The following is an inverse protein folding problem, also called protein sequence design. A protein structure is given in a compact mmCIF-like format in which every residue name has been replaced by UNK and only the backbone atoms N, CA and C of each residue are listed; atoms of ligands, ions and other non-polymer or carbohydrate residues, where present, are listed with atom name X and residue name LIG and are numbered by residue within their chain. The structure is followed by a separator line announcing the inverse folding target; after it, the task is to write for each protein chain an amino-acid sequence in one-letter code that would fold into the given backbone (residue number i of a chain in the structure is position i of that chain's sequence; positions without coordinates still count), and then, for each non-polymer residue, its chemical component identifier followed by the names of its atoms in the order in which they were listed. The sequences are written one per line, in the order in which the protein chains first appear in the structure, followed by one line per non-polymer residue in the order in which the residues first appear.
data_IF_774854374076
#
_entry.id   IF_774854374076
#
_cell.length_a   1.000
_cell.length_b   1.000
_cell.length_c   1.000
_cell.angle_alpha   90.00
_cell.angle_beta   90.00
_cell.angle_gamma   90.00
#
_symmetry.space_group_name_H-M   'P 1'
#
loop_
_entity.id
_entity.type
_entity.pdbx_description
1 polymer ?
#
# COMPACT_ATOMS: atom_id res chain seq x y z
N UNK A 1 2.48 8.87 19.80
CA UNK A 1 2.72 9.00 21.21
C UNK A 1 1.29 9.74 21.94
N UNK A 2 1.26 9.20 23.13
CA UNK A 2 0.34 9.82 24.17
C UNK A 2 0.77 10.09 25.46
N UNK A 3 -0.54 11.17 26.02
CA UNK A 3 -0.11 11.41 27.40
C UNK A 3 -1.39 10.91 28.39
N UNK A 4 -1.82 9.83 27.24
CA UNK A 4 -3.52 8.98 28.29
C UNK A 4 -2.78 7.47 27.68
N UNK A 5 -2.99 6.68 28.40
CA UNK A 5 -2.80 5.34 28.22
C UNK A 5 -3.61 4.56 26.32
N UNK A 6 -3.88 5.46 26.14
CA UNK A 6 -4.43 4.90 24.40
C UNK A 6 -3.66 5.83 23.26
N UNK A 7 -3.20 5.07 22.80
CA UNK A 7 -2.38 5.26 21.58
C UNK A 7 -3.32 6.42 20.76
N UNK A 8 -2.50 7.35 20.60
CA UNK A 8 -2.67 8.98 19.69
C UNK A 8 -3.99 9.87 20.62
N UNK A 9 -3.82 9.57 21.65
CA UNK A 9 -4.61 10.74 22.22
C UNK A 9 -4.38 11.36 23.09
N UNK A 10 -4.41 13.00 23.57
CA UNK A 10 -4.22 13.70 24.41
C UNK A 10 -5.18 14.17 25.58
N UNK A 11 -4.70 14.40 26.25
CA UNK A 11 -5.79 15.00 27.76
C UNK A 11 -5.21 15.94 27.52
N UNK A 12 -4.09 17.09 26.64
CA UNK A 12 -4.00 18.09 26.57
C UNK A 12 -2.59 18.23 25.91
N UNK A 13 -2.48 18.94 24.79
CA UNK A 13 -1.37 18.89 23.97
C UNK A 13 -0.32 20.32 24.48
N UNK A 14 0.77 19.84 24.94
CA UNK A 14 1.56 21.50 25.43
C UNK A 14 2.27 20.98 24.79
N UNK A 15 2.53 22.38 23.97
CA UNK A 15 4.19 22.91 23.20
C UNK A 15 4.07 23.94 21.84
N UNK A 16 4.62 24.06 21.06
CA UNK A 16 3.78 25.30 20.03
C UNK A 16 3.05 24.74 19.00
N UNK A 17 1.74 24.65 19.38
CA UNK A 17 0.94 23.92 18.58
C UNK A 17 0.12 24.88 17.71
N UNK A 18 0.83 25.94 17.45
CA UNK A 18 0.20 27.16 16.56
C UNK A 18 -1.03 28.12 16.92
N UNK A 19 -1.70 27.64 17.85
CA UNK A 19 -2.73 28.35 18.52
C UNK A 19 -2.50 28.83 20.01
N UNK A 20 -1.18 28.67 20.51
CA UNK A 20 -0.63 28.92 21.76
C UNK A 20 0.12 27.43 22.73
N UNK A 21 0.35 27.44 23.52
CA UNK A 21 1.29 26.90 24.45
C UNK A 21 0.52 25.32 25.39
N UNK A 22 -0.82 25.43 25.09
CA UNK A 22 -1.89 24.57 25.33
C UNK A 22 -3.38 24.30 24.88
N UNK A 23 -3.47 23.50 24.27
CA UNK A 23 -4.87 22.97 23.57
C UNK A 23 -5.42 22.16 24.47
N UNK A 24 -6.95 22.56 24.67
CA UNK A 24 -7.50 21.86 25.59
C UNK A 24 -7.46 19.86 24.99
N UNK A 25 -7.80 19.25 25.87
CA UNK A 25 -8.04 17.88 25.86
C UNK A 25 -8.91 17.67 24.54
N UNK A 26 -8.51 16.13 23.49
CA UNK A 26 -9.51 15.87 22.59
C UNK A 26 -11.10 15.74 23.68
N UNK A 27 -11.40 16.66 23.44
CA UNK A 27 -13.19 16.04 24.15
C UNK A 27 -13.93 16.95 23.40
N UNK A 28 -14.57 15.73 22.82
CA UNK A 28 -16.23 15.14 23.21
C UNK A 28 -16.65 13.82 24.08
N UNK A 29 -16.64 14.12 25.26
CA UNK A 29 -17.52 13.23 25.99
C UNK A 29 -18.81 13.72 26.87
N UNK A 30 -19.73 14.14 26.05
CA UNK A 30 -20.78 14.44 26.21
C UNK A 30 -21.84 13.47 25.28
N UNK A 31 -21.98 11.96 25.78
CA UNK A 31 -22.67 11.31 26.34
C UNK A 31 -23.53 10.95 24.97
N UNK A 32 -23.48 10.26 23.74
CA UNK A 32 -22.85 8.88 23.52
C UNK A 32 -22.00 8.56 23.12
N UNK A 33 -21.42 7.06 23.82
CA UNK A 33 -21.41 5.90 23.11
C UNK A 33 -22.48 5.96 22.38
N UNK A 34 -22.63 6.36 21.19
CA UNK A 34 -23.67 5.21 20.53
C UNK A 34 -22.93 3.91 20.95
N UNK A 35 -23.63 2.57 21.69
CA UNK A 35 -23.34 1.50 20.60
C UNK A 35 -23.55 1.69 19.54
N UNK A 36 -22.20 1.89 18.78
CA UNK A 36 -22.02 1.57 17.82
C UNK A 36 -21.68 -0.06 17.91
N UNK A 37 -22.81 -0.88 17.57
CA UNK A 37 -22.71 -2.17 18.05
C UNK A 37 -21.63 -2.71 17.15
N UNK A 38 -20.59 -3.26 17.82
CA UNK A 38 -19.25 -3.96 17.37
C UNK A 38 -19.87 -4.57 15.93
N UNK A 39 -18.80 -3.83 15.32
CA UNK A 39 -19.29 -4.78 13.88
C UNK A 39 -19.04 -6.66 14.70
N UNK A 40 -19.59 -7.35 13.94
CA UNK A 40 -19.66 -8.60 13.95
C UNK A 40 -20.13 -9.42 12.77
N UNK A 41 -19.70 -10.74 12.59
CA UNK A 41 -19.67 -11.26 11.08
C UNK A 41 -21.36 -11.12 10.66
N UNK A 42 -21.82 -11.26 11.30
CA UNK A 42 -23.51 -11.54 11.79
C UNK A 42 -24.25 -10.45 10.99
N UNK A 43 -23.89 -9.16 11.58
CA UNK A 43 -24.55 -8.02 11.97
C UNK A 43 -24.09 -6.93 10.44
N UNK A 44 -23.12 -7.18 9.89
CA UNK A 44 -22.49 -6.34 9.26
C UNK A 44 -22.77 -7.28 7.56
N UNK A 45 -22.63 -6.47 6.78
CA UNK A 45 -23.04 -6.76 5.21
C UNK A 45 -21.80 -6.59 4.65
N UNK A 46 -21.75 -7.90 4.09
CA UNK A 46 -20.43 -8.18 3.69
C UNK A 46 -19.33 -7.37 4.38
N UNK A 47 -18.88 -8.20 5.19
CA UNK A 47 -17.73 -7.91 6.32
C UNK A 47 -16.20 -8.23 5.54
N UNK A 48 -16.23 -9.15 4.31
CA UNK A 48 -15.09 -9.75 3.94
C UNK A 48 -15.28 -9.67 2.61
N UNK A 49 -14.05 -9.79 1.67
CA UNK A 49 -14.51 -10.46 0.32
C UNK A 49 -14.90 -12.02 0.48
N UNK A 50 -15.46 -12.43 -0.73
CA UNK A 50 -15.89 -13.57 -0.54
C UNK A 50 -15.06 -14.60 -0.76
N UNK A 51 -13.73 -14.57 -1.03
CA UNK A 51 -12.13 -15.28 -0.85
C UNK A 51 -11.95 -15.25 0.65
N UNK A 52 -12.66 -14.51 1.66
CA UNK A 52 -12.14 -14.53 2.65
C UNK A 52 -13.10 -15.11 3.96
N UNK A 53 -12.88 -15.11 5.26
CA UNK A 53 -13.25 -15.82 5.78
C UNK A 53 -13.48 -14.30 7.33
N UNK A 54 -14.80 -14.39 7.77
CA UNK A 54 -14.67 -13.70 8.94
C UNK A 54 -14.27 -13.86 10.09
N UNK A 55 -14.00 -13.29 11.04
CA UNK A 55 -13.48 -13.52 12.56
C UNK A 55 -13.49 -12.35 13.22
N UNK A 56 -14.18 -12.95 14.41
CA UNK A 56 -15.14 -11.69 15.46
C UNK A 56 -13.34 -12.19 16.52
N UNK A 57 -13.42 -10.54 16.79
CA UNK A 57 -12.81 -10.71 17.98
C UNK A 57 -13.86 -9.50 19.15
N UNK A 58 -12.91 -9.33 20.62
CA UNK A 58 -14.25 -8.37 21.56
C UNK A 58 -13.49 -7.01 21.01
N UNK A 59 -12.81 -6.68 20.35
CA UNK A 59 -13.02 -5.28 19.75
C UNK A 59 -13.39 -4.89 18.09
N UNK A 60 -14.25 -6.14 17.18
CA UNK A 60 -14.58 -5.92 16.31
C UNK A 60 -14.21 -7.08 15.58
N UNK A 61 -14.32 -7.03 14.13
CA UNK A 61 -14.13 -8.15 12.99
C UNK A 61 -12.62 -7.88 12.49
N UNK A 62 -12.44 -8.79 11.82
CA UNK A 62 -10.82 -8.92 10.89
C UNK A 62 -11.16 -10.23 9.59
N UNK A 63 -10.74 -9.89 8.74
CA UNK A 63 -10.68 -11.27 7.49
C UNK A 63 -9.93 -11.67 7.36
N UNK A 64 -9.64 -12.97 7.23
CA UNK A 64 -9.04 -14.30 6.79
C UNK A 64 -8.79 -14.46 5.57
N UNK A 65 -8.16 -14.56 4.29
CA UNK A 65 -8.36 -15.32 3.09
C UNK A 65 -8.05 -16.73 3.75
N UNK A 66 -9.06 -17.64 2.91
CA UNK A 66 -9.67 -18.94 2.69
C UNK A 66 -8.31 -19.64 2.44
N UNK A 67 -8.46 -20.82 2.74
CA UNK A 67 -7.41 -21.66 1.73
C UNK A 67 -7.13 -21.95 -0.16
N UNK A 68 -6.10 -21.58 -0.68
CA UNK A 68 -5.77 -21.44 -1.36
C UNK A 68 -6.18 -20.09 -1.78
N UNK A 69 -5.81 -18.45 -1.32
CA UNK A 69 -5.65 -17.65 -1.29
C UNK A 69 -4.86 -17.01 -0.35
N UNK A 70 -4.37 -15.93 -0.70
CA UNK A 70 -3.46 -14.95 0.20
C UNK A 70 -3.71 -13.65 -0.19
N UNK A 71 -3.19 -13.17 1.50
CA UNK A 71 -3.31 -11.70 0.99
C UNK A 71 -3.21 -10.82 3.03
N UNK A 72 -4.16 -10.04 2.98
CA UNK A 72 -4.19 -8.25 4.09
C UNK A 72 -6.04 -9.04 4.75
N UNK A 73 -6.22 -10.40 4.26
CA UNK A 73 -7.91 -10.82 4.49
C UNK A 73 -8.66 -9.87 3.56
N UNK A 74 -8.34 -8.64 4.03
CA UNK A 74 -9.49 -7.92 3.13
C UNK A 74 -9.46 -7.68 1.66
N UNK A 75 -8.15 -7.87 0.90
CA UNK A 75 -7.62 -8.19 -0.49
C UNK A 75 -6.80 -9.83 -0.48
N UNK A 76 -7.82 -10.98 -1.03
CA UNK A 76 -7.43 -12.17 -1.31
C UNK A 76 -7.03 -12.42 -2.61
N UNK A 77 -5.92 -13.27 -3.34
CA UNK A 77 -5.83 -13.41 -4.36
C UNK A 77 -5.41 -15.09 -4.46
N UNK A 78 -6.05 -15.55 -5.50
CA UNK A 78 -6.09 -16.79 -5.39
C UNK A 78 -4.17 -17.77 -5.78
N UNK A 79 -4.22 -18.60 -4.98
CA UNK A 79 -2.38 -18.70 -5.05
C UNK A 79 -2.23 -19.52 -6.28
N UNK A 80 -1.01 -19.66 -6.76
CA UNK A 80 -0.71 -20.03 -7.94
C UNK A 80 -1.15 -19.59 -9.26
N UNK A 81 -1.75 -18.34 -9.08
CA UNK A 81 -2.14 -17.37 -10.29
C UNK A 81 -1.26 -16.17 -10.52
N UNK A 82 -1.31 -16.36 -12.17
CA UNK A 82 -0.03 -14.95 -12.72
C UNK A 82 -0.80 -13.76 -12.55
N UNK A 83 -0.43 -12.64 -12.02
CA UNK A 83 -1.06 -11.60 -11.74
C UNK A 83 -0.40 -10.36 -12.54
N UNK A 84 -1.56 -9.89 -12.86
CA UNK A 84 -1.27 -8.30 -13.85
C UNK A 84 -1.53 -7.24 -13.22
N UNK A 85 -0.25 -6.39 -13.05
CA UNK A 85 -0.26 -4.60 -12.97
C UNK A 85 -0.50 -3.71 -13.68
N UNK A 86 -1.71 -3.16 -14.08
CA UNK A 86 -1.56 -2.13 -14.94
C UNK A 86 -1.53 -0.36 -13.79
N UNK A 87 -0.75 0.48 -14.53
CA UNK A 87 -0.38 1.69 -13.96
C UNK A 87 -0.59 2.47 -14.99
N UNK A 88 -0.67 3.98 -14.91
CA UNK A 88 -0.47 5.01 -15.44
C UNK A 88 0.79 5.58 -14.61
N UNK A 89 1.77 6.38 -16.00
CA UNK A 89 3.02 6.90 -15.26
C UNK A 89 3.30 8.39 -15.78
N UNK A 90 3.28 9.59 -15.01
CA UNK A 90 3.35 10.16 -15.52
C UNK A 90 4.67 10.96 -14.70
N UNK A 91 5.25 12.45 -15.40
CA UNK A 91 6.40 12.55 -14.65
C UNK A 91 7.07 13.50 -15.36
N UNK A 92 8.43 14.09 -15.22
CA UNK A 92 9.46 14.66 -15.74
C UNK A 92 10.94 14.16 -15.27
N UNK A 93 11.68 14.09 -16.43
CA UNK A 93 12.91 13.31 -16.56
C UNK A 93 14.27 14.77 -17.02
N UNK A 94 14.96 15.16 -16.03
CA UNK A 94 16.06 15.97 -16.99
C UNK A 94 15.11 17.04 -17.96
N UNK A 95 14.10 17.63 -17.35
CA UNK A 95 13.28 18.73 -18.06
C UNK A 95 12.11 18.32 -19.36
N UNK A 96 12.37 17.05 -19.24
CA UNK A 96 11.65 16.19 -20.80
C UNK A 96 10.53 15.73 -20.10
N UNK A 97 9.53 16.08 -20.73
CA UNK A 97 7.98 15.66 -19.58
C UNK A 97 7.50 14.25 -20.30
N UNK A 98 7.41 13.20 -19.50
CA UNK A 98 6.53 12.05 -20.28
C UNK A 98 5.37 11.77 -20.38
N UNK A 99 4.84 11.33 -21.78
CA UNK A 99 3.40 11.89 -22.04
C UNK A 99 2.56 11.56 -21.19
N UNK A 100 1.46 11.91 -21.36
CA UNK A 100 0.09 11.38 -20.66
C UNK A 100 -0.34 10.19 -21.24
N UNK A 101 -0.32 9.40 -21.86
CA UNK A 101 -0.77 8.21 -22.30
C UNK A 101 0.12 7.18 -21.53
N UNK A 102 1.30 7.44 -21.44
CA UNK A 102 2.40 6.59 -21.13
C UNK A 102 1.35 5.82 -19.60
N UNK A 103 1.74 4.38 -19.60
CA UNK A 103 1.33 3.17 -19.11
C UNK A 103 2.29 1.78 -18.55
N UNK A 104 2.32 1.49 -17.57
CA UNK A 104 3.64 0.72 -17.70
C UNK A 104 2.58 -0.65 -16.76
N UNK A 105 3.01 -1.68 -17.67
CA UNK A 105 2.42 -3.45 -17.12
C UNK A 105 3.36 -4.30 -16.55
N UNK A 106 2.99 -4.54 -15.33
CA UNK A 106 3.42 -5.98 -14.58
C UNK A 106 3.06 -7.00 -14.88
N UNK A 107 3.55 -7.98 -15.60
CA UNK A 107 3.28 -9.38 -15.31
C UNK A 107 3.93 -10.49 -14.40
N UNK A 108 3.47 -10.80 -13.51
CA UNK A 108 3.99 -11.85 -12.22
C UNK A 108 3.78 -12.77 -12.03
N UNK A 109 4.86 -13.84 -12.49
CA UNK A 109 4.81 -15.71 -12.37
C UNK A 109 4.85 -15.53 -10.80
N UNK A 110 3.58 -15.92 -10.43
CA UNK A 110 4.07 -15.82 -8.66
C UNK A 110 4.22 -16.99 -8.01
N UNK A 111 4.07 -18.13 -8.91
CA UNK A 111 5.20 -19.46 -8.59
C UNK A 111 6.91 -19.67 -8.65
N UNK A 112 7.33 -18.56 -9.61
CA UNK A 112 8.80 -19.03 -9.77
C UNK A 112 9.06 -17.28 -9.54
N UNK A 113 8.07 -16.51 -8.51
CA UNK A 113 8.36 -15.19 -8.37
C UNK A 113 8.98 -14.21 -8.70
N UNK A 114 8.82 -14.48 -10.66
CA UNK A 114 9.55 -13.48 -11.67
C UNK A 114 8.21 -12.60 -11.86
N UNK A 115 8.93 -11.11 -12.01
CA UNK A 115 8.46 -9.93 -12.67
C UNK A 115 8.65 -9.74 -13.76
N UNK A 116 7.73 -9.35 -14.87
CA UNK A 116 8.15 -8.80 -15.89
C UNK A 116 7.69 -7.38 -16.32
N UNK A 117 8.14 -6.47 -16.82
CA UNK A 117 7.77 -4.78 -16.68
C UNK A 117 8.06 -4.63 -18.08
N UNK A 118 6.77 -3.78 -18.74
CA UNK A 118 7.13 -2.98 -19.72
C UNK A 118 6.72 -1.24 -19.76
N UNK A 119 6.38 -0.95 -20.39
CA UNK A 119 6.32 0.75 -20.34
C UNK A 119 5.75 0.94 -21.72
N UNK A 120 4.71 1.60 -22.73
CA UNK A 120 4.91 2.11 -24.02
C UNK A 120 5.38 3.41 -23.61
N UNK A 121 5.37 3.74 -25.45
CA UNK A 121 5.88 4.91 -25.42
C UNK A 121 6.76 5.72 -24.92
N UNK A 122 8.21 5.21 -24.98
CA UNK A 122 8.79 6.17 -24.56
C UNK A 122 9.78 6.90 -25.44
N UNK A 123 10.04 8.15 -25.25
CA UNK A 123 11.09 8.86 -26.12
C UNK A 123 12.17 8.24 -25.92
N UNK A 124 13.02 8.76 -27.12
CA UNK A 124 13.91 7.79 -27.40
C UNK A 124 15.32 7.84 -26.86
N UNK A 125 15.37 9.35 -26.44
CA UNK A 125 16.11 10.35 -25.58
C UNK A 125 16.30 9.57 -23.93
N UNK A 126 14.65 9.24 -23.77
CA UNK A 126 14.32 8.79 -22.52
C UNK A 126 15.08 7.35 -22.46
N UNK A 127 15.49 6.29 -23.04
CA UNK A 127 15.04 4.79 -22.70
C UNK A 127 16.33 4.87 -22.34
N UNK A 128 17.84 4.93 -21.57
CA UNK A 128 18.65 4.60 -20.55
C UNK A 128 18.37 5.26 -19.56
N UNK A 129 17.77 6.75 -19.38
CA UNK A 129 17.50 7.05 -17.61
C UNK A 129 16.57 6.21 -17.39
N UNK A 130 15.52 6.20 -18.31
CA UNK A 130 14.19 5.08 -17.57
C UNK A 130 14.63 3.61 -17.17
N UNK A 131 15.25 3.04 -17.77
CA UNK A 131 16.17 1.63 -17.59
C UNK A 131 16.50 1.58 -16.14
N UNK A 132 16.93 2.64 -15.74
CA UNK A 132 17.67 2.47 -14.16
C UNK A 132 16.22 2.95 -13.19
N UNK A 133 15.82 3.51 -13.21
CA UNK A 133 14.13 3.90 -12.56
C UNK A 133 12.94 2.56 -12.63
N UNK A 134 13.23 1.50 -13.98
CA UNK A 134 12.51 0.60 -13.84
C UNK A 134 12.61 0.03 -13.02
N UNK A 135 14.39 -0.53 -12.49
CA UNK A 135 14.36 -1.50 -11.13
C UNK A 135 13.67 -1.04 -10.51
N UNK A 136 13.76 0.31 -10.13
CA UNK A 136 13.18 0.67 -8.60
C UNK A 136 11.84 0.51 -8.95
N UNK A 137 11.03 0.83 -9.36
CA UNK A 137 9.26 0.36 -9.61
C UNK A 137 8.90 -1.31 -10.13
N UNK A 138 10.20 -1.73 -10.42
CA UNK A 138 10.16 -3.40 -10.40
C UNK A 138 10.21 -4.22 -8.83
N UNK A 139 11.00 -3.13 -8.45
CA UNK A 139 11.60 -3.97 -7.33
C UNK A 139 10.40 -4.37 -6.36
N UNK A 140 9.25 -2.51 -6.35
CA UNK A 140 8.11 -2.98 -5.46
C UNK A 140 7.52 -4.37 -5.52
N UNK A 141 7.30 -4.58 -7.22
CA UNK A 141 6.71 -5.78 -7.37
C UNK A 141 6.71 -6.78 -6.48
N UNK A 142 8.45 -7.35 -7.19
CA UNK A 142 9.03 -8.26 -6.60
C UNK A 142 8.45 -8.84 -5.22
N UNK A 143 8.47 -7.55 -4.38
CA UNK A 143 8.98 -7.92 -2.79
C UNK A 143 7.04 -8.07 -2.70
N UNK A 144 6.37 -7.76 -3.48
CA UNK A 144 4.43 -8.18 -3.17
C UNK A 144 4.26 -9.45 -3.63
N UNK A 145 5.20 -9.89 -4.05
CA UNK A 145 5.00 -11.52 -4.77
C UNK A 145 5.97 -12.44 -4.61
N UNK A 146 6.45 -11.65 -3.70
CA UNK A 146 7.75 -12.83 -3.18
C UNK A 146 7.47 -14.16 -2.48
N UNK A 147 8.35 -15.03 -3.15
CA UNK A 147 8.22 -16.42 -2.81
C UNK A 147 8.40 -16.68 -1.21
N UNK A 148 6.95 -17.23 -0.83
CA UNK A 148 7.14 -17.36 0.74
C UNK A 148 7.92 -18.75 1.19
N UNK A 149 8.95 -18.23 1.81
CA UNK A 149 9.58 -19.10 2.74
C UNK A 149 9.35 -19.82 4.35
N UNK A 150 9.31 -20.96 4.74
CA UNK A 150 8.68 -20.56 6.17
C UNK A 150 7.72 -20.23 6.59
N UNK A 151 6.55 -19.96 6.01
CA UNK A 151 5.27 -19.31 6.50
C UNK A 151 5.89 -17.61 6.48
N UNK A 152 6.71 -16.97 6.09
CA UNK A 152 6.97 -15.56 6.26
C UNK A 152 5.77 -14.88 5.00
N UNK A 153 5.34 -13.84 5.81
CA UNK A 153 4.56 -12.62 4.79
C UNK A 153 5.03 -12.14 3.59
N UNK A 154 4.81 -12.05 2.28
CA UNK A 154 5.36 -11.25 1.43
C UNK A 154 4.49 -9.79 1.32
N UNK A 155 4.96 -9.08 0.68
CA UNK A 155 4.59 -7.75 0.91
C UNK A 155 3.13 -7.75 0.62
N UNK A 156 2.38 -8.39 -0.54
CA UNK A 156 0.68 -8.76 -1.07
C UNK A 156 0.07 -9.03 0.51
N UNK A 157 0.52 -10.23 1.19
CA UNK A 157 0.16 -10.44 2.30
C UNK A 157 0.26 -9.44 3.51
N UNK A 158 1.04 -8.44 3.80
CA UNK A 158 0.98 -7.60 4.19
C UNK A 158 0.29 -6.46 3.95
N UNK A 159 -0.44 -5.75 3.02
CA UNK A 159 -0.51 -4.76 2.46
C UNK A 159 -1.60 -4.75 1.64
N UNK A 160 -2.18 -6.09 1.27
CA UNK A 160 -3.22 -6.22 0.33
C UNK A 160 -3.14 -5.46 -1.04
N UNK A 161 -1.80 -5.15 -1.41
CA UNK A 161 -1.35 -4.29 -2.66
C UNK A 161 -2.44 -2.47 -2.15
N UNK A 162 -2.40 -2.27 -0.78
CA UNK A 162 -3.18 -1.05 -1.03
C UNK A 162 -2.16 -0.01 -0.16
N UNK A 163 -1.11 0.66 -0.34
CA UNK A 163 -0.60 1.69 0.15
C UNK A 163 0.84 2.53 -1.23
N UNK A 164 0.96 3.62 -0.45
CA UNK A 164 1.68 5.01 -1.03
C UNK A 164 2.99 4.46 -0.59
N UNK A 165 3.76 4.71 -1.73
CA UNK A 165 5.35 4.61 -2.05
C UNK A 165 6.22 5.75 -2.41
N UNK A 166 6.99 6.11 -1.41
CA UNK A 166 8.14 7.09 -2.15
C UNK A 166 9.38 6.44 -2.01
N UNK A 167 10.34 6.69 -3.08
CA UNK A 167 11.77 6.70 -3.37
C UNK A 167 12.38 7.76 -4.01
N UNK A 168 13.96 7.53 -3.40
CA UNK A 168 14.97 8.47 -3.66
C UNK A 168 15.85 8.17 -4.08
N UNK A 169 16.00 7.90 -5.78
CA UNK A 169 16.77 6.77 -6.68
C UNK A 169 18.05 7.92 -6.00
N UNK A 170 19.11 7.12 -6.07
CA UNK A 170 20.24 8.48 -6.02
C UNK A 170 21.91 7.70 -6.49
N UNK A 171 22.33 8.75 -7.74
CA UNK A 171 22.96 8.61 -8.77
C UNK A 171 24.96 8.84 -7.58
N UNK A 172 25.11 8.13 -6.73
CA UNK A 172 26.34 8.25 -5.67
C UNK A 172 27.56 9.10 -7.01
N UNK A 173 27.73 8.77 -8.24
CA UNK A 173 28.83 9.04 -8.97
C UNK A 173 28.62 10.38 -9.51
N UNK A 174 27.62 10.78 -9.64
CA UNK A 174 26.99 12.39 -10.27
C UNK A 174 26.55 13.10 -9.21
N UNK A 175 25.93 12.90 -8.24
CA UNK A 175 24.75 13.34 -7.49
C UNK A 175 23.68 13.67 -7.65
N UNK A 176 23.24 13.23 -9.10
CA UNK A 176 21.99 13.28 -9.38
C UNK A 176 20.70 12.46 -8.69
N UNK A 177 19.80 12.91 -8.68
CA UNK A 177 18.22 12.08 -7.61
C UNK A 177 17.26 11.55 -8.69
N UNK A 178 16.71 10.91 -8.41
CA UNK A 178 15.19 10.56 -8.90
C UNK A 178 14.01 10.11 -8.15
N UNK A 179 13.13 11.28 -8.06
CA UNK A 179 12.37 10.73 -7.04
C UNK A 179 10.83 10.17 -7.78
N UNK A 180 10.35 8.98 -6.75
CA UNK A 180 9.23 7.99 -7.69
C UNK A 180 8.47 8.34 -6.38
N UNK A 181 6.50 8.86 -7.20
CA UNK A 181 5.98 8.31 -6.32
C UNK A 181 4.78 7.61 -6.46
N UNK A 182 4.24 6.63 -5.94
CA UNK A 182 3.57 5.97 -6.33
C UNK A 182 2.58 5.55 -5.46
N UNK A 183 1.14 5.07 -5.97
CA UNK A 183 -0.11 4.74 -5.23
C UNK A 183 -0.29 3.42 -5.82
N UNK A 184 -0.44 2.39 -5.03
CA UNK A 184 -1.23 1.09 -5.27
C UNK A 184 -2.85 1.08 -4.53
N UNK A 185 -3.76 0.79 -5.66
CA UNK A 185 -4.83 0.54 -4.93
C UNK A 185 -5.79 -0.20 -4.79
N UNK A 186 -4.90 -1.70 -4.69
CA UNK A 186 -5.24 -2.63 -4.49
C UNK A 186 -6.15 -3.55 -5.79
N UNK A 187 -6.86 -4.55 -5.55
CA UNK A 187 -7.36 -5.02 -6.73
C UNK A 187 -9.02 -4.46 -7.18
N UNK A 188 -9.15 -3.91 -8.33
CA UNK A 188 -10.51 -3.87 -9.40
C UNK A 188 -11.25 -4.58 -9.12
#
# INVERSE_FOLDING_TARGET
MSNINRRGMFAYHIGNTGYGNIIQPDRDYENTLELHELETCSNTRLPCVPSAECIEYPTGICCRCRSGYFGNGRNCLPENKNIQINGKISGEINNVKLGESNMIHFYVETKDGRVYSSVNSIMPDLGYDLQSLLIALGNIVGWLFAIRTDNTPNGYTVTGGVFNRSVDVVFQQTGHHAIIREQYLGLD
#
